data_IF_845916780624
#
_entry.id   IF_845916780624
#
_cell.length_a   1.000
_cell.length_b   1.000
_cell.length_c   1.000
_cell.angle_alpha   90.00
_cell.angle_beta   90.00
_cell.angle_gamma   90.00
#
_symmetry.space_group_name_H-M   'P 1'
#
loop_
_entity.id
_entity.type
_entity.pdbx_description
1 polymer ?
#
# COMPACT_ATOMS: atom_id res chain seq x y z
N UNK A 1 -10.14 5.54 -3.65
CA UNK A 1 -9.75 4.83 -5.03
C UNK A 1 -8.58 5.17 -4.77
N UNK A 2 -7.36 4.21 -5.41
CA UNK A 2 -6.04 4.92 -5.63
C UNK A 2 -5.80 5.24 -7.13
N UNK A 3 -5.37 5.92 -7.64
CA UNK A 3 -4.80 5.97 -8.83
C UNK A 3 -3.59 6.33 -9.43
N UNK A 4 -3.40 5.90 -10.67
CA UNK A 4 -1.95 5.83 -10.84
C UNK A 4 -1.83 6.95 -12.17
N UNK A 5 -1.13 8.23 -12.36
CA UNK A 5 -1.70 9.62 -13.37
C UNK A 5 -0.03 8.90 -13.96
N UNK A 6 -0.17 9.56 -15.99
CA UNK A 6 0.07 9.44 -16.97
C UNK A 6 1.42 9.81 -17.59
N UNK A 7 2.05 9.04 -18.49
CA UNK A 7 3.43 8.96 -18.59
C UNK A 7 4.11 10.64 -19.01
N UNK A 8 5.04 10.54 -17.96
CA UNK A 8 6.21 11.83 -18.28
C UNK A 8 6.44 12.39 -16.67
N UNK A 9 5.46 12.33 -15.85
CA UNK A 9 5.09 12.45 -14.39
C UNK A 9 5.87 11.76 -13.99
N UNK A 10 6.65 12.07 -12.76
CA UNK A 10 7.55 10.96 -11.53
C UNK A 10 5.72 10.15 -11.03
N UNK A 11 6.41 8.84 -10.88
CA UNK A 11 4.59 7.83 -10.31
C UNK A 11 4.59 8.75 -9.03
N UNK A 12 3.40 8.96 -8.15
CA UNK A 12 3.08 9.02 -6.83
C UNK A 12 1.78 8.95 -6.80
N UNK A 13 1.71 8.75 -4.87
CA UNK A 13 0.71 7.51 -4.22
C UNK A 13 -0.32 8.82 -3.59
N UNK A 14 -1.47 8.86 -3.84
CA UNK A 14 -2.06 9.97 -3.13
C UNK A 14 -3.49 9.10 -2.97
N UNK A 15 -3.46 9.56 -1.64
CA UNK A 15 -5.03 9.31 -1.38
C UNK A 15 -6.23 10.57 -0.52
N UNK A 16 -6.68 10.02 -1.13
CA UNK A 16 -7.85 11.38 -0.65
C UNK A 16 -9.67 10.74 -0.14
N UNK A 17 -10.35 11.24 0.34
CA UNK A 17 -11.44 10.69 1.45
C UNK A 17 -12.72 10.82 0.40
N UNK A 18 -13.76 10.08 0.28
CA UNK A 18 -15.30 10.63 0.02
C UNK A 18 -15.87 10.43 1.08
N UNK A 19 -17.18 11.24 1.62
CA UNK A 19 -18.05 11.34 2.85
C UNK A 19 -19.24 11.27 1.92
N UNK A 20 -19.94 11.02 0.88
CA UNK A 20 -20.63 11.24 0.16
C UNK A 20 -20.75 10.41 -1.16
N UNK A 21 -20.50 8.77 -0.96
CA UNK A 21 -20.42 7.82 -1.52
C UNK A 21 -19.94 7.67 -3.39
N UNK A 22 -18.49 9.19 -3.34
CA UNK A 22 -18.00 8.80 -4.30
C UNK A 22 -18.69 10.13 -5.07
N UNK A 23 -19.64 11.09 -4.56
CA UNK A 23 -19.73 12.41 -5.31
C UNK A 23 -18.53 13.66 -5.60
N UNK A 24 -18.21 13.25 -4.42
CA UNK A 24 -16.72 14.35 -3.98
C UNK A 24 -15.31 13.84 -3.37
N UNK A 25 -14.40 14.04 -3.07
CA UNK A 25 -12.74 13.84 -2.82
C UNK A 25 -12.83 14.88 -2.20
N UNK A 26 -11.93 14.60 -0.85
CA UNK A 26 -11.33 15.53 -0.22
C UNK A 26 -9.89 15.44 -0.82
N UNK A 27 -8.66 16.80 -0.64
CA UNK A 27 -7.82 17.12 -1.36
C UNK A 27 -6.80 16.59 -1.49
N UNK A 28 -6.32 15.41 -2.26
CA UNK A 28 -5.35 14.61 -2.35
C UNK A 28 -4.00 14.64 -1.57
N UNK A 29 -3.65 13.49 -0.84
CA UNK A 29 -2.37 13.88 0.47
C UNK A 29 -1.60 12.89 -0.15
N UNK A 30 -0.31 13.40 -1.16
CA UNK A 30 0.57 12.14 -1.41
C UNK A 30 1.27 11.35 0.29
N UNK A 31 1.74 10.43 -0.01
CA UNK A 31 2.15 8.92 0.82
C UNK A 31 2.82 8.29 0.60
N UNK A 32 3.05 8.31 -0.89
CA UNK A 32 4.72 7.58 -0.83
C UNK A 32 5.77 8.53 -0.09
N UNK A 33 6.99 7.65 -0.32
CA UNK A 33 8.41 8.71 0.08
C UNK A 33 9.26 8.75 -1.43
N UNK A 34 8.43 8.80 -2.79
CA UNK A 34 9.13 9.29 -4.00
C UNK A 34 9.11 7.98 -5.33
N UNK A 35 9.29 7.10 -4.20
CA UNK A 35 10.12 5.83 -5.39
C UNK A 35 8.61 5.32 -5.66
N UNK A 36 7.44 5.07 -5.54
CA UNK A 36 6.16 4.04 -5.58
C UNK A 36 6.30 3.63 -6.84
N UNK A 37 5.67 2.87 -6.96
CA UNK A 37 5.74 1.81 -8.42
C UNK A 37 4.54 0.90 -8.19
N UNK A 38 3.52 1.72 -7.26
CA UNK A 38 2.22 1.66 -7.50
C UNK A 38 1.93 -0.07 -7.02
N UNK A 39 1.11 -0.45 -7.14
CA UNK A 39 0.47 -1.97 -6.61
C UNK A 39 -0.05 -2.19 -5.21
N UNK A 40 -1.08 -0.97 -5.17
CA UNK A 40 -1.51 -0.51 -3.79
C UNK A 40 -2.62 -1.50 -3.25
N UNK A 41 -3.12 -1.45 -2.42
CA UNK A 41 -3.94 -1.81 -1.42
C UNK A 41 -4.57 -1.58 -0.49
N UNK A 42 -5.84 -1.20 0.06
CA UNK A 42 -6.05 -0.51 1.31
C UNK A 42 -7.18 -1.55 2.32
N UNK A 43 -7.09 -1.41 3.48
CA UNK A 43 -7.91 -2.03 4.33
C UNK A 43 -8.50 -0.63 4.89
N UNK A 44 -9.91 -0.69 5.61
CA UNK A 44 -10.47 0.50 6.03
C UNK A 44 -10.43 -0.45 7.19
N UNK A 45 -10.85 0.35 9.00
CA UNK A 45 -10.33 -0.05 10.15
C UNK A 45 -11.42 0.12 10.70
N UNK A 46 -12.06 -0.30 11.83
CA UNK A 46 -12.87 0.17 12.67
C UNK A 46 -13.21 1.41 13.09
N UNK A 47 -11.77 1.82 13.32
CA UNK A 47 -11.80 3.09 14.16
C UNK A 47 -11.70 4.42 12.82
N UNK A 48 -12.63 4.15 11.84
CA UNK A 48 -12.51 5.12 11.02
C UNK A 48 -11.19 5.07 10.41
N UNK A 49 -9.70 4.69 10.27
CA UNK A 49 -8.77 5.26 10.12
C UNK A 49 -8.71 3.84 9.09
N UNK A 50 -7.19 4.14 7.84
CA UNK A 50 -7.08 3.66 6.44
C UNK A 50 -5.32 3.10 6.58
N UNK A 51 -5.26 1.57 6.64
CA UNK A 51 -3.90 0.86 6.05
C UNK A 51 -3.64 0.85 4.61
N UNK A 52 -2.50 0.95 4.10
CA UNK A 52 -2.31 1.35 2.86
C UNK A 52 -1.08 0.60 2.79
N UNK A 53 -1.35 -0.71 1.51
CA UNK A 53 0.34 -1.17 1.42
C UNK A 53 0.40 -0.60 -0.30
N UNK A 54 1.75 -0.70 -0.67
CA UNK A 54 2.11 -0.31 -1.97
C UNK A 54 4.21 -0.82 -2.20
N UNK A 55 4.15 -1.23 -3.54
CA UNK A 55 5.18 -1.31 -3.80
C UNK A 55 5.99 -0.27 -4.30
N UNK A 56 7.23 -0.02 -3.61
CA UNK A 56 8.29 1.03 -3.94
C UNK A 56 9.87 0.86 -4.03
N UNK A 57 10.33 1.55 -5.29
CA UNK A 57 11.74 1.61 -5.31
C UNK A 57 12.84 2.09 -4.00
N UNK A 58 13.14 1.43 -3.37
CA UNK A 58 14.51 2.33 -2.46
C UNK A 58 15.79 1.94 -3.06
N UNK A 59 16.81 2.36 -2.02
CA UNK A 59 18.44 2.29 -2.57
C UNK A 59 18.95 0.86 -2.87
N UNK A 60 18.12 -0.52 -2.06
CA UNK A 60 18.46 -0.95 -1.95
C UNK A 60 18.14 -2.38 -2.71
N UNK A 61 16.48 -2.50 -3.27
CA UNK A 61 15.93 -2.45 -3.41
C UNK A 61 14.71 -1.98 -3.64
N UNK A 62 13.20 -3.36 -3.68
CA UNK A 62 11.65 -2.89 -3.90
C UNK A 62 11.44 -3.64 -2.29
N UNK A 63 10.38 -2.50 -2.55
CA UNK A 63 9.62 -2.93 -0.92
C UNK A 63 8.56 -2.49 -0.79
N UNK A 64 7.46 -3.50 0.36
CA UNK A 64 6.32 -3.69 0.28
C UNK A 64 5.99 -2.78 1.93
N UNK A 65 5.84 -1.27 1.10
CA UNK A 65 5.47 -0.63 2.44
C UNK A 65 4.37 -0.34 3.05
N UNK A 66 4.12 -0.32 4.11
CA UNK A 66 2.58 0.01 4.87
C UNK A 66 2.50 1.42 5.51
N UNK A 67 1.70 1.67 5.36
CA UNK A 67 1.06 3.62 6.14
C UNK A 67 -0.25 3.36 6.92
N UNK A 68 -0.44 3.73 7.71
CA UNK A 68 -1.05 3.63 8.95
C UNK A 68 -1.87 5.66 8.31
N UNK A 69 -3.10 5.65 7.72
CA UNK A 69 -3.39 7.11 8.15
C UNK A 69 -5.21 7.31 8.35
N UNK A 70 -4.85 8.13 8.73
CA UNK A 70 -6.22 8.76 9.07
C UNK A 70 -7.43 9.32 8.48
N UNK A 71 -8.55 9.66 8.70
CA UNK A 71 -9.51 10.24 8.02
C UNK A 71 -9.22 11.57 7.09
N UNK A 72 -8.31 12.24 8.01
CA UNK A 72 -8.10 13.47 7.14
C UNK A 72 -6.96 13.11 6.26
N UNK A 73 -6.43 12.48 6.05
CA UNK A 73 -5.07 12.07 5.28
C UNK A 73 -3.96 12.19 6.39
N UNK A 74 -3.53 12.32 7.64
CA UNK A 74 -2.43 12.47 7.77
C UNK A 74 -1.84 10.75 7.78
N UNK A 75 -0.39 10.41 7.50
CA UNK A 75 0.08 9.32 8.36
C UNK A 75 0.39 9.11 9.51
N UNK A 76 -0.04 8.33 9.91
CA UNK A 76 -0.14 8.03 11.41
C UNK A 76 1.21 7.59 12.02
N UNK A 77 1.39 6.16 10.89
CA UNK A 77 2.67 5.97 10.70
C UNK A 77 3.53 5.08 9.40
N UNK A 78 4.58 4.47 9.13
CA UNK A 78 4.90 4.58 7.54
C UNK A 78 6.28 3.17 7.91
N UNK A 79 6.24 1.75 7.29
CA UNK A 79 7.07 1.25 7.19
C UNK A 79 7.80 0.08 6.68
N UNK A 80 8.41 -0.46 6.03
CA UNK A 80 8.83 -1.16 5.13
C UNK A 80 8.44 -2.31 5.95
N UNK A 81 7.42 -3.41 5.40
CA UNK A 81 6.94 -4.73 5.83
C UNK A 81 8.27 -5.74 5.03
N UNK A 82 7.81 -5.68 3.78
CA UNK A 82 8.41 -7.09 3.21
C UNK A 82 9.49 -6.54 2.06
N UNK A 83 10.88 -6.77 2.13
CA UNK A 83 11.78 -7.01 1.18
C UNK A 83 11.40 -7.00 0.11
N UNK A 84 11.03 -7.17 -1.70
CA UNK A 84 10.78 -8.21 -2.41
C UNK A 84 11.61 -7.29 -4.24
N UNK A 85 10.87 -8.26 -4.95
CA UNK A 85 10.96 -7.55 -5.98
C UNK A 85 10.40 -6.62 -7.05
N UNK A 86 11.65 -5.89 -7.73
CA UNK A 86 10.81 -4.76 -8.84
C UNK A 86 10.28 -5.75 -9.62
N UNK A 87 10.48 -6.89 -10.35
CA UNK A 87 9.78 -6.94 -11.33
C UNK A 87 8.20 -7.62 -11.92
N UNK A 88 7.95 -7.93 -12.51
CA UNK A 88 6.50 -7.81 -12.47
C UNK A 88 5.90 -9.29 -11.75
N UNK A 89 6.83 -10.42 -11.73
CA UNK A 89 6.46 -11.46 -11.37
C UNK A 89 6.60 -11.21 -10.04
N UNK A 90 6.63 -10.24 -8.84
CA UNK A 90 5.96 -10.02 -7.58
C UNK A 90 4.98 -10.27 -7.73
N UNK A 91 4.25 -10.04 -8.26
CA UNK A 91 2.45 -9.40 -8.07
C UNK A 91 1.91 -8.28 -7.36
N UNK A 92 0.73 -8.62 -6.66
CA UNK A 92 0.40 -7.57 -6.38
C UNK A 92 0.39 -7.92 -5.20
N UNK A 93 0.79 -7.21 -3.80
CA UNK A 93 0.19 -6.99 -2.40
C UNK A 93 -1.83 -7.06 -2.05
N UNK A 94 -1.80 -7.88 -1.36
CA UNK A 94 -2.82 -8.12 -0.60
C UNK A 94 -3.10 -7.83 0.48
N UNK A 95 -4.11 -7.11 0.89
CA UNK A 95 -4.14 -6.79 2.62
C UNK A 95 -5.34 -6.72 2.69
N UNK A 96 -5.81 -7.93 3.55
CA UNK A 96 -7.42 -7.95 4.51
C UNK A 96 -7.37 -7.45 5.68
N UNK A 97 -8.32 -7.41 6.45
CA UNK A 97 -8.84 -7.01 7.91
C UNK A 97 -8.84 -8.88 8.10
N UNK A 98 -8.41 -8.91 9.53
CA UNK A 98 -9.04 -10.46 9.98
C UNK A 98 -8.93 -10.53 11.40
N UNK A 99 -9.61 -11.42 11.94
CA UNK A 99 -9.74 -11.30 13.43
C UNK A 99 -8.21 -10.89 14.71
N UNK A 100 -6.99 -11.72 13.94
CA UNK A 100 -5.89 -11.06 14.48
C UNK A 100 -5.06 -10.05 14.14
N UNK A 101 -6.13 -9.21 13.24
CA UNK A 101 -4.71 -8.01 12.87
C UNK A 101 -5.14 -7.65 10.90
N UNK A 102 -4.02 -7.40 10.76
CA UNK A 102 -4.19 -6.56 9.07
C UNK A 102 -3.07 -8.09 8.57
N UNK A 103 -4.00 -8.88 7.39
CA UNK A 103 -3.02 -9.74 7.06
C UNK A 103 -2.85 -9.36 5.41
N UNK A 104 -1.43 -9.35 5.40
CA UNK A 104 -0.81 -9.09 3.89
C UNK A 104 -0.08 -10.57 3.60
N UNK A 105 -0.92 -10.94 2.16
CA UNK A 105 -0.46 -11.70 1.46
C UNK A 105 0.44 -11.13 0.25
N UNK A 106 1.50 -11.83 -0.40
CA UNK A 106 2.14 -11.42 -1.49
C UNK A 106 2.67 -12.41 -1.47
N UNK A 107 3.28 -12.49 -3.36
CA UNK A 107 4.12 -13.22 -4.15
C UNK A 107 5.73 -13.13 -3.48
N UNK A 108 6.40 -14.35 -3.75
CA UNK A 108 7.71 -14.17 -3.17
C UNK A 108 8.56 -15.27 -4.44
N UNK A 109 9.53 -13.97 -4.70
CA UNK A 109 9.99 -15.16 -6.29
C UNK A 109 11.41 -15.33 -5.85
N UNK A 110 11.91 -17.02 -5.83
CA UNK A 110 13.08 -16.48 -5.75
C UNK A 110 13.61 -17.94 -7.33
N UNK A 111 14.42 -17.08 -7.94
CA UNK A 111 14.76 -18.06 -9.21
C UNK A 111 13.45 -17.99 -10.40
N UNK A 112 13.13 -18.65 -10.73
CA UNK A 112 12.23 -19.04 -11.62
C UNK A 112 10.89 -19.01 -10.88
N UNK A 113 10.59 -19.63 -9.67
CA UNK A 113 9.50 -20.34 -8.95
C UNK A 113 9.10 -19.16 -8.17
N UNK A 114 7.81 -19.48 -7.76
CA UNK A 114 7.31 -18.13 -7.79
C UNK A 114 6.23 -18.75 -6.43
N UNK A 115 6.16 -18.51 -4.77
CA UNK A 115 4.96 -18.98 -3.91
C UNK A 115 4.51 -17.60 -2.99
N UNK A 116 3.27 -17.95 -3.31
CA UNK A 116 2.47 -16.73 -1.92
C UNK A 116 2.55 -16.88 -0.60
N UNK A 117 3.49 -16.00 0.35
CA UNK A 117 3.85 -15.73 1.47
C UNK A 117 2.41 -14.97 2.21
N UNK A 118 2.02 -15.71 3.43
CA UNK A 118 1.44 -14.31 4.05
C UNK A 118 2.31 -13.77 5.75
N UNK A 119 1.39 -13.08 5.79
CA UNK A 119 2.41 -12.73 6.94
C UNK A 119 0.88 -11.28 8.14
N UNK A 120 1.16 -11.39 9.08
CA UNK A 120 -0.23 -10.57 10.25
C UNK A 120 0.41 -9.58 10.41
N UNK A 121 0.16 -8.17 10.13
CA UNK A 121 0.61 -6.79 10.71
C UNK A 121 -0.46 -6.77 11.91
N UNK A 122 0.25 -6.76 13.31
CA UNK A 122 -0.48 -6.22 14.74
C UNK A 122 -1.00 -4.77 14.14
N UNK A 123 -2.28 -4.82 14.76
CA UNK A 123 -2.97 -3.50 14.85
C UNK A 123 -4.18 -3.68 16.35
N UNK A 124 -3.90 -2.81 16.83
CA UNK A 124 -4.53 -2.34 18.09
C UNK A 124 -5.79 -1.36 17.90
#
# INVERSE_FOLDING_TARGET
>A
MAGHTEAGKEPKLVIAFSRDAGASFSKPVRIDNGGTMGRVDIAILENETTYVTWLENGDQGAYIIGAHVDKDGEVLSKSTLVETDAARSSGFPVLETTKDGLMLAWTHTLGNESTVKTGIIDFE
#
